data_IF_959149149825
#
_entry.id   IF_959149149825
#
_cell.length_a   1.000
_cell.length_b   1.000
_cell.length_c   1.000
_cell.angle_alpha   90.00
_cell.angle_beta   90.00
_cell.angle_gamma   90.00
#
_symmetry.space_group_name_H-M   'P 1'
#
loop_
_entity.id
_entity.type
_entity.pdbx_description
1 polymer ?
#
# COMPACT_ATOMS: atom_id res chain seq x y z
N UNK A 1 2.71 31.87 18.67
CA UNK A 1 2.75 30.85 17.13
C UNK A 1 1.15 30.11 16.82
N UNK A 2 1.03 30.90 15.18
CA UNK A 2 0.09 30.72 14.83
C UNK A 2 -0.46 28.90 14.35
N UNK A 3 -1.20 28.16 14.50
CA UNK A 3 -1.28 26.76 13.75
C UNK A 3 -3.11 26.93 13.30
N UNK A 4 -2.27 25.94 12.05
CA UNK A 4 -4.02 26.06 10.90
C UNK A 4 -4.57 24.32 11.29
N UNK A 5 -5.44 24.49 11.51
CA UNK A 5 -6.50 23.15 11.54
C UNK A 5 -7.15 22.33 10.65
N UNK A 6 -6.57 21.42 10.00
CA UNK A 6 -6.98 20.76 8.57
C UNK A 6 -7.94 19.50 9.15
N UNK A 7 -9.02 19.68 8.99
CA UNK A 7 -9.82 18.24 8.81
C UNK A 7 -10.02 17.29 7.78
N UNK A 8 -9.40 16.07 8.14
CA UNK A 8 -9.26 14.91 6.67
C UNK A 8 -10.85 14.42 6.79
N UNK A 9 -10.97 14.45 5.31
CA UNK A 9 -12.34 14.08 5.45
C UNK A 9 -12.24 12.31 4.89
N UNK A 10 -13.48 11.78 4.91
CA UNK A 10 -13.44 10.38 4.85
C UNK A 10 -13.04 10.12 3.30
N UNK A 11 -13.72 10.70 2.33
CA UNK A 11 -13.18 10.66 0.95
C UNK A 11 -11.95 11.67 0.43
N UNK A 12 -11.27 12.47 1.18
CA UNK A 12 -10.10 12.67 1.01
C UNK A 12 -9.26 11.95 0.33
N UNK A 13 -8.53 12.39 -1.08
CA UNK A 13 -7.52 10.86 -1.16
C UNK A 13 -6.06 12.08 -0.65
N UNK A 14 -4.79 11.24 -0.75
CA UNK A 14 -3.80 11.57 -0.25
C UNK A 14 -3.04 12.86 -1.42
N UNK A 15 -3.21 12.91 -2.10
CA UNK A 15 -3.04 14.01 -2.44
C UNK A 15 -3.98 15.60 -2.53
N UNK A 16 -5.04 15.17 -2.07
CA UNK A 16 -5.97 16.32 -1.90
C UNK A 16 -5.64 16.90 -0.36
N UNK A 17 -4.96 15.73 0.13
CA UNK A 17 -4.55 16.17 1.87
C UNK A 17 -3.60 16.97 1.55
N UNK A 18 -2.52 16.39 0.84
CA UNK A 18 -1.26 17.02 0.76
C UNK A 18 -1.20 18.68 -0.04
N UNK A 19 -2.45 18.57 -1.04
CA UNK A 19 -2.59 20.05 -1.32
C UNK A 19 -3.14 21.05 -0.42
N UNK A 20 -4.12 20.25 0.39
CA UNK A 20 -4.66 21.45 1.79
C UNK A 20 -3.42 21.93 2.65
N UNK A 21 -2.67 20.53 2.98
CA UNK A 21 -1.24 20.91 3.73
C UNK A 21 -0.24 22.14 2.92
N UNK A 22 0.20 22.45 1.59
CA UNK A 22 0.64 23.03 0.83
C UNK A 22 0.15 24.53 0.56
N UNK A 23 -1.53 24.56 0.88
CA UNK A 23 -2.09 25.75 0.68
C UNK A 23 -2.51 26.18 1.99
N UNK A 24 -2.27 26.07 3.41
CA UNK A 24 -2.65 26.80 4.50
C UNK A 24 -1.23 27.58 4.73
N UNK A 25 -1.58 28.88 5.31
CA UNK A 25 -0.78 29.42 5.44
C UNK A 25 0.32 29.42 6.75
N UNK A 26 -0.24 28.74 7.69
CA UNK A 26 0.48 28.74 8.40
C UNK A 26 1.61 27.75 8.58
N UNK A 27 2.86 27.71 9.48
CA UNK A 27 4.06 26.58 9.58
C UNK A 27 3.38 25.53 10.23
N UNK A 28 2.45 25.52 11.20
CA UNK A 28 1.94 24.80 12.22
C UNK A 28 1.16 24.00 11.64
N UNK A 29 0.37 22.70 11.41
CA UNK A 29 -0.45 22.29 10.48
C UNK A 29 -0.99 21.06 11.81
N UNK A 30 -2.19 21.39 12.18
CA UNK A 30 -2.99 19.96 12.68
C UNK A 30 -3.72 19.07 12.31
N UNK A 31 -3.76 18.17 11.74
CA UNK A 31 -4.38 16.93 11.25
C UNK A 31 -5.21 16.27 11.50
N UNK A 32 -6.49 16.29 11.84
CA UNK A 32 -7.77 15.49 12.20
C UNK A 32 -8.16 14.94 11.78
N UNK A 33 -7.89 13.56 11.59
CA UNK A 33 -8.11 12.09 10.87
C UNK A 33 -9.89 12.09 11.13
N UNK A 34 -10.58 11.64 10.63
CA UNK A 34 -11.47 11.12 10.09
C UNK A 34 -11.80 10.08 11.65
N UNK A 35 -13.07 9.76 11.93
CA UNK A 35 -13.01 8.10 12.65
C UNK A 35 -12.84 6.74 11.87
N UNK A 36 -13.06 6.80 10.48
CA UNK A 36 -12.70 6.15 9.36
C UNK A 36 -11.35 6.47 9.15
N UNK A 37 -10.17 5.86 9.27
CA UNK A 37 -9.07 6.14 8.83
C UNK A 37 -8.29 6.04 7.38
N UNK A 38 -9.05 5.34 6.72
CA UNK A 38 -8.65 4.89 5.35
C UNK A 38 -7.26 5.10 4.56
N UNK A 39 -7.49 6.27 4.23
CA UNK A 39 -5.92 6.31 3.26
C UNK A 39 -4.73 6.57 4.90
N UNK A 40 -4.85 7.26 5.86
CA UNK A 40 -3.93 7.35 6.56
C UNK A 40 -3.36 5.59 7.26
N UNK A 41 -3.97 4.83 7.06
CA UNK A 41 -3.75 3.71 7.56
C UNK A 41 -2.26 2.94 6.86
N UNK A 42 -2.34 3.24 5.78
CA UNK A 42 -0.95 3.39 4.72
C UNK A 42 0.27 3.84 5.55
N UNK A 43 1.29 3.37 6.02
CA UNK A 43 2.66 3.88 6.10
C UNK A 43 3.11 4.66 4.97
N UNK A 44 3.10 4.36 3.73
CA UNK A 44 3.66 4.82 2.68
C UNK A 44 3.03 6.04 2.14
N UNK A 45 1.33 6.39 2.97
CA UNK A 45 0.62 7.57 2.55
C UNK A 45 0.87 8.40 3.72
N UNK A 46 1.38 7.99 4.92
CA UNK A 46 1.98 8.28 6.60
C UNK A 46 3.42 9.20 6.23
N UNK A 47 4.34 8.50 5.21
CA UNK A 47 5.65 9.14 4.63
C UNK A 47 5.35 9.87 3.88
N UNK A 48 4.65 9.75 2.81
CA UNK A 48 4.51 10.86 2.18
C UNK A 48 3.91 12.21 2.75
N UNK A 49 2.69 12.28 3.46
CA UNK A 49 2.34 13.34 4.43
C UNK A 49 3.87 14.06 5.06
N UNK A 50 4.56 13.21 5.57
CA UNK A 50 5.57 14.23 6.41
C UNK A 50 6.78 14.53 5.00
N UNK A 51 7.08 13.55 3.79
CA UNK A 51 7.70 14.45 2.96
C UNK A 51 7.24 16.11 2.54
N UNK A 52 5.81 15.77 1.76
CA UNK A 52 5.42 16.96 1.65
C UNK A 52 5.27 18.13 2.46
N UNK A 53 4.84 17.71 3.88
CA UNK A 53 5.21 19.06 4.94
C UNK A 53 6.43 19.22 4.87
N UNK A 54 7.82 18.62 4.87
CA UNK A 54 9.12 19.09 4.96
C UNK A 54 8.89 19.80 3.40
N UNK A 55 8.97 19.19 2.56
CA UNK A 55 9.17 20.01 1.32
C UNK A 55 8.40 21.23 1.53
N UNK A 56 7.37 21.73 2.03
CA UNK A 56 6.72 22.95 1.82
C UNK A 56 6.99 23.99 2.81
N UNK A 57 7.80 23.18 3.86
CA UNK A 57 8.53 24.10 4.91
C UNK A 57 7.62 24.20 6.44
N UNK A 58 6.95 23.16 6.48
CA UNK A 58 5.62 23.16 7.51
C UNK A 58 5.99 21.99 8.24
N UNK A 59 5.69 22.16 9.10
CA UNK A 59 5.37 21.22 9.94
C UNK A 59 3.87 20.80 10.87
N UNK A 60 3.77 19.35 10.53
CA UNK A 60 2.39 18.76 10.66
C UNK A 60 2.26 18.07 12.01
N UNK A 61 1.21 18.17 12.73
CA UNK A 61 0.88 17.34 14.09
C UNK A 61 -0.31 16.63 13.85
N UNK A 62 -0.48 15.24 14.02
CA UNK A 62 -1.21 13.91 13.55
C UNK A 62 -2.42 14.19 15.29
N UNK A 63 -3.78 14.76 15.23
CA UNK A 63 -4.10 14.59 16.43
C UNK A 63 -5.57 13.70 16.48
N UNK A 64 -4.75 12.70 17.18
CA UNK A 64 -5.30 11.29 17.40
C UNK A 64 -4.96 10.48 18.53
N UNK A 65 -6.09 9.37 18.86
CA UNK A 65 -6.21 8.69 20.02
C UNK A 65 -5.82 7.11 19.68
N UNK A 66 -6.06 7.08 18.19
CA UNK A 66 -5.94 5.57 18.01
C UNK A 66 -4.44 5.20 17.76
N UNK A 67 -4.14 3.75 18.32
CA UNK A 67 -2.97 3.19 18.92
C UNK A 67 -2.33 2.58 17.91
N UNK A 68 -2.59 2.64 16.48
CA UNK A 68 -2.47 1.98 15.43
C UNK A 68 -1.44 3.21 14.40
N UNK A 69 -2.55 4.39 14.10
CA UNK A 69 -2.30 5.82 13.35
C UNK A 69 -1.09 6.49 14.17
N UNK A 70 -0.85 6.17 15.62
CA UNK A 70 0.23 6.84 16.34
C UNK A 70 1.66 5.93 16.23
N UNK A 71 1.68 4.83 15.73
CA UNK A 71 2.29 3.84 15.58
C UNK A 71 2.77 4.31 14.28
N UNK A 72 1.82 4.23 13.03
CA UNK A 72 2.60 4.83 11.76
C UNK A 72 2.61 6.51 12.14
N UNK A 73 2.21 6.80 12.51
CA UNK A 73 2.90 8.68 13.14
C UNK A 73 4.54 8.66 13.69
N UNK A 74 4.65 7.40 14.35
CA UNK A 74 5.79 7.35 14.94
C UNK A 74 6.75 6.71 13.76
N UNK A 75 6.62 6.19 13.00
CA UNK A 75 7.84 5.16 11.92
C UNK A 75 8.15 6.51 10.44
N UNK A 76 7.16 7.45 10.71
CA UNK A 76 6.78 9.15 9.62
C UNK A 76 7.72 9.76 10.77
N UNK A 77 7.93 10.08 11.81
CA UNK A 77 8.81 10.81 12.92
C UNK A 77 7.41 12.21 12.92
N UNK A 78 6.46 11.92 12.57
CA UNK A 78 5.32 12.94 12.95
C UNK A 78 4.97 13.24 14.19
N UNK A 79 4.59 14.18 15.01
CA UNK A 79 3.86 14.09 16.40
C UNK A 79 3.03 13.89 16.53
N UNK A 80 2.24 13.52 17.02
CA UNK A 80 1.07 13.32 17.63
C UNK A 80 0.35 14.02 19.05
N UNK A 81 -0.96 14.23 18.60
CA UNK A 81 -1.02 15.19 19.96
C UNK A 81 -2.31 14.23 20.03
N UNK A 82 -3.01 14.25 21.51
CA UNK A 82 -4.47 13.52 21.52
C UNK A 82 -5.46 14.63 21.53
N UNK A 83 -5.24 15.86 21.33
CA UNK A 83 -6.23 17.16 21.47
C UNK A 83 -5.43 18.26 20.99
N UNK A 84 -5.93 18.89 20.12
CA UNK A 84 -5.64 20.50 19.51
C UNK A 84 -4.89 20.93 20.46
N UNK A 85 -5.29 20.84 21.94
CA UNK A 85 -4.56 21.61 22.72
C UNK A 85 -3.40 21.46 23.69
N UNK A 86 -3.60 20.00 23.37
CA UNK A 86 -2.37 19.33 23.85
C UNK A 86 -0.73 19.13 23.45
N UNK A 87 0.20 18.80 24.11
CA UNK A 87 1.38 18.95 23.78
C UNK A 87 1.78 18.09 23.17
N UNK A 88 2.16 18.04 21.66
CA UNK A 88 3.04 17.15 20.51
C UNK A 88 4.16 16.35 20.78
N UNK A 89 3.45 15.23 21.01
CA UNK A 89 4.70 14.21 21.21
C UNK A 89 4.99 13.11 20.21
N UNK A 90 6.50 12.63 20.02
CA UNK A 90 6.48 11.69 19.05
C UNK A 90 6.16 10.21 20.15
N UNK A 91 5.19 9.59 19.49
CA UNK A 91 4.98 8.11 20.08
C UNK A 91 6.09 7.27 20.05
N UNK A 92 6.56 6.75 21.26
CA UNK A 92 7.54 5.80 21.54
C UNK A 92 7.07 4.15 20.42
N UNK A 93 7.79 3.93 19.21
CA UNK A 93 7.37 2.84 19.25
C UNK A 93 7.96 1.45 19.71
N UNK A 94 6.89 0.90 20.56
CA UNK A 94 7.42 -0.33 20.91
C UNK A 94 8.76 -1.34 20.19
N UNK A 95 9.89 -1.31 20.36
CA UNK A 95 10.77 -1.77 20.47
C UNK A 95 10.39 -3.68 20.48
N UNK A 96 9.72 -4.36 19.34
CA UNK A 96 9.97 -5.54 19.96
C UNK A 96 12.02 -5.77 20.11
N UNK A 97 12.01 -6.25 21.40
CA UNK A 97 13.16 -6.77 21.56
C UNK A 97 13.06 -8.37 20.63
N UNK A 98 13.52 -8.38 19.77
CA UNK A 98 13.55 -9.56 18.88
C UNK A 98 14.35 -10.12 19.77
N UNK A 99 14.40 -11.11 20.28
CA UNK A 99 15.31 -11.67 21.38
C UNK A 99 16.42 -12.73 19.96
N UNK A 100 17.88 -12.11 19.65
CA UNK A 100 18.11 -12.26 18.28
C UNK A 100 18.93 -13.49 18.97
N UNK A 101 18.31 -14.51 19.95
CA UNK A 101 19.21 -15.50 20.48
C UNK A 101 18.83 -17.09 19.64
N UNK A 102 17.99 -17.33 18.84
CA UNK A 102 17.59 -18.82 18.59
C UNK A 102 17.10 -18.58 17.49
N UNK A 103 16.72 -17.66 16.39
CA UNK A 103 15.94 -17.78 14.78
C UNK A 103 17.13 -17.67 13.99
N UNK A 104 18.31 -17.67 14.05
CA UNK A 104 18.76 -18.77 12.55
C UNK A 104 18.20 -19.91 12.21
N UNK A 105 17.27 -19.49 11.41
CA UNK A 105 16.67 -20.97 10.50
C UNK A 105 17.36 -20.79 9.79
N UNK A 106 18.77 -22.05 10.03
CA UNK A 106 19.91 -22.37 9.33
C UNK A 106 19.07 -23.07 8.09
N UNK A 107 19.34 -21.78 6.48
CA UNK A 107 18.71 -21.79 5.32
C UNK A 107 19.26 -23.67 4.54
N UNK A 108 20.36 -24.28 5.32
CA UNK A 108 21.00 -25.04 4.34
C UNK A 108 19.57 -26.45 5.52
N UNK A 109 18.91 -26.45 5.99
CA UNK A 109 18.04 -27.40 6.49
C UNK A 109 16.45 -27.14 6.02
N UNK A 110 16.20 -25.96 5.90
CA UNK A 110 15.04 -25.54 4.82
C UNK A 110 14.74 -26.44 3.30
N UNK A 111 14.37 -27.41 3.13
CA UNK A 111 14.05 -28.18 2.26
C UNK A 111 13.42 -27.58 0.96
N UNK A 112 13.82 -26.73 0.53
CA UNK A 112 13.62 -25.78 -0.53
C UNK A 112 13.69 -26.35 -1.94
N UNK A 113 14.73 -27.05 -1.63
CA UNK A 113 14.92 -27.52 -3.05
C UNK A 113 14.06 -28.40 -3.86
N UNK A 114 13.40 -29.22 -2.68
CA UNK A 114 12.45 -30.71 -3.64
C UNK A 114 11.06 -29.63 -3.72
N UNK A 115 10.76 -28.18 -3.00
CA UNK A 115 9.55 -27.93 -3.33
C UNK A 115 9.80 -27.35 -4.81
N UNK A 116 10.62 -27.01 -5.03
CA UNK A 116 11.20 -26.35 -6.10
C UNK A 116 10.84 -27.23 -7.66
N UNK A 117 11.31 -28.38 -7.53
CA UNK A 117 11.27 -29.77 -8.42
C UNK A 117 9.91 -30.21 -8.32
N UNK A 118 8.83 -30.34 -7.80
CA UNK A 118 7.43 -30.74 -7.71
C UNK A 118 6.87 -29.89 -7.92
N UNK A 119 7.02 -28.18 -8.02
CA UNK A 119 6.53 -27.05 -8.63
C UNK A 119 6.30 -26.99 -10.31
N UNK A 120 7.68 -27.25 -10.72
CA UNK A 120 8.27 -27.38 -11.99
C UNK A 120 7.73 -29.08 -12.44
N UNK A 121 7.29 -30.06 -11.67
CA UNK A 121 6.27 -31.18 -12.39
C UNK A 121 5.22 -31.09 -12.83
N UNK A 122 4.61 -30.17 -11.83
CA UNK A 122 3.31 -29.73 -12.01
C UNK A 122 2.63 -29.21 -12.86
N UNK A 123 4.03 -27.87 -13.24
CA UNK A 123 3.68 -27.34 -14.41
C UNK A 123 3.80 -27.38 -15.65
N UNK A 124 4.53 -29.04 -16.05
CA UNK A 124 4.70 -28.77 -17.38
C UNK A 124 3.63 -30.07 -17.86
N UNK A 125 3.33 -29.94 -16.91
CA UNK A 125 2.31 -31.47 -17.24
C UNK A 125 0.58 -30.52 -17.99
N UNK A 126 0.43 -30.15 -17.12
CA UNK A 126 -0.69 -28.81 -17.60
C UNK A 126 -0.66 -27.68 -18.46
N UNK A 127 0.80 -27.23 -18.97
CA UNK A 127 0.86 -26.13 -19.64
C UNK A 127 0.73 -27.23 -21.31
N UNK A 128 1.24 -27.85 -21.41
CA UNK A 128 1.09 -28.75 -22.60
C UNK A 128 -0.06 -29.10 -23.33
N UNK A 129 -1.23 -29.73 -21.72
CA UNK A 129 -2.66 -30.11 -22.63
C UNK A 129 -3.38 -28.68 -22.58
N UNK A 130 -2.88 -27.46 -22.00
CA UNK A 130 -3.86 -26.33 -22.58
C UNK A 130 -3.66 -25.65 -23.80
N UNK A 131 -2.15 -25.76 -24.23
CA UNK A 131 -1.63 -25.06 -25.37
C UNK A 131 -2.51 -25.96 -26.99
N UNK A 132 -2.43 -27.00 -26.59
CA UNK A 132 -2.88 -27.59 -27.99
C UNK A 132 -4.67 -28.15 -27.71
N UNK A 133 -4.99 -27.42 -27.13
CA UNK A 133 -6.85 -27.59 -26.86
C UNK A 133 -7.24 -25.94 -27.51
N UNK A 134 -6.08 -25.13 -26.89
CA UNK A 134 -6.95 -23.85 -27.66
C UNK A 134 -6.55 -23.89 -29.15
N UNK A 135 -5.19 -24.32 -30.01
CA UNK A 135 -4.50 -24.23 -31.18
C UNK A 135 -5.56 -25.41 -32.29
N UNK A 136 -6.37 -26.13 -31.52
CA UNK A 136 -7.10 -26.60 -32.50
C UNK A 136 -8.70 -25.96 -31.92
N UNK A 137 -9.03 -25.68 -31.63
CA UNK A 137 -10.08 -24.35 -31.39
C UNK A 137 -10.64 -23.29 -32.55
N UNK A 138 -8.94 -22.84 -32.14
CA UNK A 138 -8.71 -22.01 -33.30
C UNK A 138 -8.53 -21.81 -35.02
N UNK A 139 -7.84 -23.51 -34.86
CA UNK A 139 -8.13 -23.97 -36.20
C UNK A 139 -9.52 -24.51 -37.04
N UNK A 140 -10.63 -24.83 -35.98
CA UNK A 140 -11.85 -25.02 -36.34
C UNK A 140 -13.02 -24.03 -36.98
N UNK A 141 -12.62 -22.58 -36.14
CA UNK A 141 -13.15 -21.85 -35.91
C UNK A 141 -12.99 -20.85 -37.90
N UNK A 142 -11.32 -21.04 -38.14
CA UNK A 142 -11.24 -20.46 -38.86
C UNK A 142 -11.70 -21.31 -40.28
N UNK A 143 -11.90 -22.23 -40.55
CA UNK A 143 -12.54 -23.40 -41.91
C UNK A 143 -13.73 -23.38 -41.46
N UNK A 144 -14.10 -22.96 -40.72
CA UNK A 144 -15.71 -22.73 -40.35
C UNK A 144 -16.23 -21.00 -41.26
N UNK A 145 -15.24 -20.12 -41.41
CA UNK A 145 -15.85 -18.91 -41.53
C UNK A 145 -15.17 -18.71 -43.07
N UNK A 146 -14.16 -19.52 -43.83
CA UNK A 146 -13.68 -19.59 -45.05
C UNK A 146 -14.72 -20.06 -46.03
N UNK A 147 -15.49 -21.13 -45.05
CA UNK A 147 -16.67 -22.01 -45.70
C UNK A 147 -17.79 -21.08 -46.33
N UNK A 148 -18.08 -20.56 -45.04
CA UNK A 148 -19.12 -19.23 -45.41
C UNK A 148 -18.90 -18.33 -46.04
N UNK A 149 -17.44 -17.73 -46.66
CA UNK A 149 -17.20 -16.51 -47.70
C UNK A 149 -17.12 -17.04 -49.08
N UNK A 150 -16.91 -18.65 -49.30
CA UNK A 150 -17.03 -19.22 -50.60
C UNK A 150 -18.35 -18.79 -50.93
N UNK A 151 -19.62 -19.34 -49.86
CA UNK A 151 -20.92 -19.59 -50.43
C UNK A 151 -21.45 -18.51 -50.96
N UNK A 152 -20.95 -16.90 -49.79
CA UNK A 152 -21.23 -15.79 -50.36
C UNK A 152 -20.96 -15.03 -52.13
N UNK A 153 -20.13 -15.53 -52.27
CA UNK A 153 -19.07 -15.26 -53.74
C UNK A 153 -19.38 -15.60 -55.13
N UNK A 154 -20.91 -16.27 -55.25
CA UNK A 154 -21.67 -16.92 -56.26
C UNK A 154 -23.21 -15.66 -56.30
#
# INVERSE_FOLDING_TARGET
MNKDVIYIDVEDDITTIISKIKASKERIIALVPPRRIGVLQSAVNIRLLARAATSADKRIVLITNDSVLAGLAATAKIPIAKTLQSKPEIAEIPVLKVDDDNDVIDGGKLAVGDMADSAKRSKKSDEDSVVDNAIADANKKESKGLDSLKKMVK
#
